data_IF_795829690867
#
_entry.id   IF_795829690867
#
_cell.length_a   1.000
_cell.length_b   1.000
_cell.length_c   1.000
_cell.angle_alpha   90.00
_cell.angle_beta   90.00
_cell.angle_gamma   90.00
#
_symmetry.space_group_name_H-M   'P 1'
#
loop_
_entity.id
_entity.type
_entity.pdbx_description
1 polymer ?
#
# COMPACT_ATOMS: atom_id res chain seq x y z
N UNK A 1 -6.45 9.28 13.81
CA UNK A 1 -6.30 10.22 12.67
C UNK A 1 -4.55 10.26 11.99
N UNK A 2 -4.45 9.20 11.30
CA UNK A 2 -3.35 8.94 10.20
C UNK A 2 -3.10 9.70 9.17
N UNK A 3 -1.91 10.91 8.78
CA UNK A 3 -1.33 11.66 7.97
C UNK A 3 -0.08 11.13 7.34
N UNK A 4 0.17 11.61 6.01
CA UNK A 4 1.49 11.68 5.58
C UNK A 4 1.83 13.45 5.60
N UNK A 5 3.05 13.25 6.07
CA UNK A 5 3.99 14.42 6.37
C UNK A 5 5.21 14.40 5.77
N UNK A 6 5.12 15.60 4.75
CA UNK A 6 6.44 15.09 3.83
C UNK A 6 7.16 16.85 3.78
N UNK A 7 8.19 17.10 3.74
CA UNK A 7 8.60 18.72 3.77
C UNK A 7 8.87 18.74 2.52
N UNK A 8 8.98 19.13 1.61
CA UNK A 8 9.46 19.59 -0.05
C UNK A 8 10.42 20.42 -0.03
N UNK A 9 9.83 21.67 0.96
CA UNK A 9 11.43 22.70 1.36
C UNK A 9 10.93 23.26 2.14
N UNK A 10 12.03 24.49 3.04
CA UNK A 10 12.21 25.10 4.04
C UNK A 10 10.85 25.85 4.01
N UNK A 11 10.61 25.60 5.02
CA UNK A 11 8.71 25.98 5.85
C UNK A 11 7.98 25.98 4.38
N UNK A 12 8.33 24.69 3.33
CA UNK A 12 6.86 23.94 3.02
C UNK A 12 6.94 22.73 2.74
N UNK A 13 5.68 22.13 3.60
CA UNK A 13 4.88 21.11 4.45
C UNK A 13 3.74 20.40 3.51
N UNK A 14 3.72 19.56 3.16
CA UNK A 14 2.44 18.79 2.58
C UNK A 14 1.91 17.95 4.06
N UNK A 15 0.74 18.14 3.98
CA UNK A 15 -0.07 16.92 5.16
C UNK A 15 -0.94 16.32 4.58
N UNK A 16 -1.50 15.51 4.42
CA UNK A 16 -2.12 14.64 3.47
C UNK A 16 -2.79 13.81 4.51
N UNK A 17 -4.17 13.27 5.08
CA UNK A 17 -5.02 12.67 5.35
C UNK A 17 -5.14 11.40 4.92
N UNK A 18 -4.93 10.15 5.91
CA UNK A 18 -5.00 8.88 5.31
C UNK A 18 -6.56 8.79 5.65
N UNK A 19 -7.08 8.18 4.01
CA UNK A 19 -8.38 7.67 4.27
C UNK A 19 -8.83 6.50 3.36
N UNK A 20 -9.90 5.90 3.74
CA UNK A 20 -9.93 4.54 2.60
C UNK A 20 -9.72 4.71 1.44
N UNK A 21 -9.87 6.10 0.40
CA UNK A 21 -9.69 6.40 -1.28
C UNK A 21 -8.70 6.66 -1.33
N UNK A 22 -7.96 7.36 -0.32
CA UNK A 22 -6.34 7.68 -1.09
C UNK A 22 -5.09 6.63 -0.49
N UNK A 23 -5.35 5.94 0.09
CA UNK A 23 -4.18 4.72 0.15
C UNK A 23 -4.16 3.96 -1.34
N UNK A 24 -3.19 4.14 -2.02
CA UNK A 24 -2.80 2.87 -3.14
C UNK A 24 -1.50 2.07 -3.01
N UNK A 25 -1.48 1.17 -3.42
CA UNK A 25 -0.36 -0.09 -3.75
C UNK A 25 -0.05 -0.40 -5.17
N UNK A 26 0.80 -0.84 -5.60
CA UNK A 26 1.37 -1.74 -6.63
C UNK A 26 1.44 -2.95 -6.67
N UNK A 27 0.57 -3.75 -7.44
CA UNK A 27 1.11 -5.17 -7.64
C UNK A 27 2.33 -5.44 -8.32
N UNK A 28 3.69 -5.92 -7.14
CA UNK A 28 4.84 -6.26 -7.73
C UNK A 28 5.40 -7.11 -8.88
N UNK A 29 4.04 -7.74 -9.79
CA UNK A 29 4.05 -8.39 -10.59
C UNK A 29 3.60 -7.56 -11.71
N UNK A 30 2.79 -7.23 -12.06
CA UNK A 30 2.27 -6.79 -13.35
C UNK A 30 2.30 -4.90 -13.34
N UNK A 31 2.65 -4.14 -12.07
CA UNK A 31 2.83 -2.96 -11.78
C UNK A 31 1.64 -2.21 -11.56
N UNK A 32 0.18 -2.79 -11.48
CA UNK A 32 -1.26 -2.58 -11.71
C UNK A 32 -1.57 -1.78 -10.09
N UNK A 33 -1.37 -0.49 -10.27
CA UNK A 33 -2.37 0.38 -9.32
C UNK A 33 -3.37 -0.10 -8.39
N UNK A 34 -3.73 -0.43 -7.52
CA UNK A 34 -5.17 -0.44 -6.66
C UNK A 34 -5.07 0.23 -5.27
N UNK A 35 -6.21 0.96 -5.50
CA UNK A 35 -6.72 1.43 -3.90
C UNK A 35 -6.95 -0.03 -2.88
N UNK A 36 -6.66 0.57 -1.51
CA UNK A 36 -6.52 -0.32 -0.50
C UNK A 36 -7.15 -0.33 0.54
N UNK A 37 -7.67 -0.72 1.28
CA UNK A 37 -8.52 -0.30 2.70
C UNK A 37 -6.99 -0.83 3.42
N UNK A 38 -6.17 -0.16 3.90
CA UNK A 38 -5.58 -0.51 5.12
C UNK A 38 -6.19 -0.93 6.41
N UNK A 39 -6.88 -0.41 6.72
CA UNK A 39 -7.69 -0.69 8.13
C UNK A 39 -8.06 -2.67 7.93
N UNK A 40 -8.18 -2.90 6.82
CA UNK A 40 -8.50 -4.24 6.87
C UNK A 40 -7.29 -4.94 6.67
N UNK A 41 -6.29 -4.87 6.18
CA UNK A 41 -4.92 -5.61 6.42
C UNK A 41 -4.33 -4.68 7.64
N UNK A 42 -4.88 -3.96 8.49
CA UNK A 42 -3.98 -3.94 10.03
C UNK A 42 -4.96 -4.47 10.99
N UNK A 43 -6.20 -5.04 10.39
CA UNK A 43 -6.96 -5.90 11.15
C UNK A 43 -6.16 -7.35 11.63
N UNK A 44 -5.27 -8.02 10.58
CA UNK A 44 -4.73 -9.10 10.44
C UNK A 44 -3.61 -9.18 11.48
N UNK A 45 -3.09 -10.55 11.64
CA UNK A 45 -1.61 -10.65 13.10
C UNK A 45 -0.38 -9.83 12.10
N UNK A 46 -0.17 -9.87 10.69
CA UNK A 46 1.13 -9.65 9.99
C UNK A 46 1.13 -8.73 9.17
N UNK A 47 0.87 -7.40 9.38
CA UNK A 47 0.93 -5.98 8.43
C UNK A 47 1.87 -5.55 8.81
N UNK A 48 2.37 -5.09 7.71
CA UNK A 48 3.59 -4.05 7.91
C UNK A 48 3.57 -3.38 6.49
N UNK A 49 3.88 -1.98 6.91
CA UNK A 49 3.87 -1.05 5.18
C UNK A 49 4.76 -1.10 4.37
N UNK A 50 5.61 -1.98 4.41
CA UNK A 50 7.20 -2.22 3.49
C UNK A 50 7.34 -3.57 2.99
N UNK A 51 6.87 -4.58 3.98
CA UNK A 51 6.83 -6.63 3.74
C UNK A 51 5.32 -6.53 3.64
N UNK A 52 4.45 -5.76 3.57
CA UNK A 52 3.53 -6.44 2.94
C UNK A 52 3.22 -6.45 1.33
N UNK A 53 2.97 -7.10 0.60
CA UNK A 53 2.54 -7.21 -0.59
C UNK A 53 1.04 -7.72 -1.30
N UNK A 54 0.26 -6.36 -1.83
CA UNK A 54 -0.94 -6.68 -2.52
C UNK A 54 -0.97 -7.73 -4.11
N UNK A 55 -1.54 -8.41 -4.47
CA UNK A 55 -1.96 -8.83 -5.62
C UNK A 55 -2.79 -8.45 -6.58
N UNK A 56 -3.01 -7.61 -7.43
CA UNK A 56 -4.13 -7.49 -8.10
C UNK A 56 -5.09 -8.63 -8.93
N UNK A 57 -4.52 -10.04 -8.86
CA UNK A 57 -4.89 -11.33 -8.91
C UNK A 57 -4.82 -11.80 -8.78
N UNK A 58 -5.36 -13.22 -8.70
CA UNK A 58 -4.79 -14.80 -8.49
C UNK A 58 -3.53 -15.45 -9.36
N UNK A 59 -3.78 -14.54 -11.02
CA UNK A 59 -2.60 -15.20 -11.12
C UNK A 59 -1.24 -14.40 -11.06
N UNK A 60 -1.42 -13.25 -10.84
CA UNK A 60 0.05 -12.72 -9.75
C UNK A 60 0.29 -13.54 -9.11
N UNK A 61 -0.45 -13.70 -8.07
CA UNK A 61 -0.26 -14.10 -6.68
C UNK A 61 0.71 -15.54 -7.21
N UNK A 62 -0.12 -16.23 -7.77
CA UNK A 62 0.35 -17.49 -8.03
C UNK A 62 1.57 -17.66 -8.69
N UNK A 63 1.96 -16.49 -9.61
CA UNK A 63 3.64 -16.22 -10.34
C UNK A 63 4.57 -16.42 -9.54
N UNK A 64 4.30 -15.70 -8.11
CA UNK A 64 5.27 -15.48 -7.32
C UNK A 64 5.49 -16.59 -6.20
N UNK A 65 3.74 -17.49 -5.91
CA UNK A 65 3.96 -18.87 -5.38
C UNK A 65 4.74 -19.81 -5.78
N UNK A 66 4.86 -19.94 -7.13
CA UNK A 66 5.34 -21.19 -8.04
C UNK A 66 7.01 -20.94 -8.00
N UNK A 67 7.91 -19.49 -7.59
CA UNK A 67 9.43 -19.12 -7.92
C UNK A 67 10.02 -19.92 -6.31
N UNK A 68 9.08 -20.22 -5.21
CA UNK A 68 9.81 -20.66 -3.66
C UNK A 68 9.83 -21.90 -3.57
#
# INVERSE_FOLDING_TARGET
>A
MFYVKATLAEGVEINIDITDENVFTRCPVCGKEMNVDIVEYARGTEFDLCGTSVYCSKECYEQVKGEN
#
